data_IF_169511189094
#
_entry.id   IF_169511189094
#
_cell.length_a   1.000
_cell.length_b   1.000
_cell.length_c   1.000
_cell.angle_alpha   90.00
_cell.angle_beta   90.00
_cell.angle_gamma   90.00
#
_symmetry.space_group_name_H-M   'P 1'
#
loop_
_entity.id
_entity.type
_entity.pdbx_description
1 polymer ?
#
# COMPACT_ATOMS: atom_id res chain seq x y z
N UNK A 1 -11.78 -7.94 -2.59
CA UNK A 1 -11.91 -9.01 -2.67
C UNK A 1 -11.91 -9.60 -4.47
N UNK A 2 -13.22 -8.56 -4.65
CA UNK A 2 -13.21 -8.82 -6.60
C UNK A 2 -12.16 -7.80 -7.02
N UNK A 3 -11.80 -6.69 -6.63
CA UNK A 3 -10.53 -5.88 -7.52
C UNK A 3 -9.23 -6.62 -7.25
N UNK A 4 -9.00 -7.24 -5.90
CA UNK A 4 -7.92 -8.13 -6.11
C UNK A 4 -7.68 -9.57 -6.73
N UNK A 5 -8.86 -10.02 -7.18
CA UNK A 5 -8.47 -11.32 -8.17
C UNK A 5 -8.48 -10.52 -9.56
N UNK A 6 -9.22 -9.49 -10.04
CA UNK A 6 -9.07 -9.00 -10.82
C UNK A 6 -7.50 -8.80 -11.50
N UNK A 7 -6.93 -7.89 -10.50
CA UNK A 7 -5.41 -7.39 -10.62
C UNK A 7 -4.87 -8.88 -10.38
N UNK A 8 -4.81 -10.25 -9.50
CA UNK A 8 -4.11 -10.85 -10.01
C UNK A 8 -3.99 -11.54 -11.03
N UNK A 9 -5.44 -11.32 -11.62
CA UNK A 9 -5.84 -11.77 -13.13
C UNK A 9 -4.64 -11.22 -14.35
N UNK A 10 -4.92 -9.99 -14.06
CA UNK A 10 -3.78 -8.75 -14.64
C UNK A 10 -2.39 -9.29 -14.82
N UNK A 11 -1.57 -9.85 -13.37
CA UNK A 11 -0.52 -9.62 -13.11
C UNK A 11 0.05 -10.89 -14.20
N UNK A 12 -0.93 -11.89 -13.93
CA UNK A 12 -0.37 -13.35 -14.27
C UNK A 12 -0.35 -13.37 -15.66
N UNK A 13 -1.27 -12.48 -16.54
CA UNK A 13 -1.04 -12.12 -17.87
C UNK A 13 0.27 -11.30 -18.40
N UNK A 14 0.48 -10.65 -17.50
CA UNK A 14 2.27 -9.55 -17.77
C UNK A 14 1.17 -8.18 -18.21
N UNK A 15 0.03 -8.20 -17.90
CA UNK A 15 -1.17 -6.70 -18.39
C UNK A 15 -0.93 -5.68 -17.34
N UNK A 16 -0.37 -5.76 -16.17
CA UNK A 16 -0.34 -4.68 -15.55
C UNK A 16 0.40 -3.50 -16.54
N UNK A 17 0.06 -2.56 -16.69
CA UNK A 17 0.46 -1.38 -16.59
C UNK A 17 1.00 -0.47 -15.44
N UNK A 18 2.31 0.02 -15.34
CA UNK A 18 2.61 0.70 -13.93
C UNK A 18 2.52 1.49 -14.39
N UNK A 19 1.84 2.92 -13.61
CA UNK A 19 1.63 4.16 -13.95
C UNK A 19 2.86 4.71 -12.99
N UNK A 20 3.80 5.09 -13.26
CA UNK A 20 5.05 5.16 -12.73
C UNK A 20 5.57 6.46 -12.99
N UNK A 21 5.28 7.48 -11.64
CA UNK A 21 5.81 8.46 -11.25
C UNK A 21 6.95 8.80 -10.17
N UNK A 22 7.64 10.11 -9.75
CA UNK A 22 8.57 10.41 -8.84
C UNK A 22 7.01 10.76 -7.99
N UNK A 23 7.24 10.40 -6.55
CA UNK A 23 6.44 10.25 -5.83
C UNK A 23 7.38 10.41 -4.41
N UNK A 24 6.93 11.30 -3.12
CA UNK A 24 7.04 10.42 -2.23
C UNK A 24 6.20 9.11 -1.38
N UNK A 25 7.24 8.29 -1.13
CA UNK A 25 6.74 6.85 -0.46
C UNK A 25 5.60 7.04 0.69
N UNK A 26 5.76 7.74 1.54
CA UNK A 26 5.26 8.22 2.86
C UNK A 26 3.65 8.74 2.38
N UNK A 27 3.28 9.02 1.30
CA UNK A 27 2.31 9.30 1.00
C UNK A 27 1.27 7.76 0.63
N UNK A 28 2.20 6.86 0.30
CA UNK A 28 1.64 5.43 0.09
C UNK A 28 1.28 4.70 1.29
N UNK A 29 2.46 4.76 2.09
CA UNK A 29 2.46 4.31 3.70
C UNK A 29 1.12 4.97 3.94
N UNK A 30 1.05 6.69 4.52
CA UNK A 30 -0.08 7.19 5.04
C UNK A 30 -1.51 6.70 4.15
N UNK A 31 -1.46 6.30 3.37
CA UNK A 31 -2.91 5.68 2.89
C UNK A 31 -3.20 4.48 3.24
N UNK A 32 -2.17 3.57 3.35
CA UNK A 32 -2.55 2.32 3.80
C UNK A 32 -2.82 2.27 4.99
N UNK A 33 -2.21 3.16 5.95
CA UNK A 33 -2.05 3.17 7.51
C UNK A 33 -4.09 3.99 8.00
N UNK A 34 -4.13 4.60 6.98
CA UNK A 34 -5.57 5.28 7.00
C UNK A 34 -6.45 3.85 6.83
N UNK A 35 -6.01 3.25 5.72
CA UNK A 35 -6.94 2.16 5.03
C UNK A 35 -7.33 1.00 6.26
N UNK A 36 -6.11 0.94 6.80
CA UNK A 36 -5.84 -0.25 8.02
C UNK A 36 -6.13 0.10 9.39
N UNK A 37 -5.94 1.38 9.66
CA UNK A 37 -6.59 1.88 11.44
C UNK A 37 -7.36 1.02 12.12
N UNK A 38 -9.01 0.99 11.38
CA UNK A 38 -10.55 0.32 11.85
C UNK A 38 -10.19 -0.51 11.88
N UNK A 39 -9.26 -1.92 11.04
CA UNK A 39 -8.90 -3.06 11.49
C UNK A 39 -8.29 -3.75 12.52
N UNK A 40 -6.83 -2.55 12.49
CA UNK A 40 -5.63 -2.84 13.38
C UNK A 40 -6.44 -2.58 14.63
N UNK A 41 -7.45 -1.73 15.23
CA UNK A 41 -8.09 -1.14 16.28
C UNK A 41 -9.20 -1.91 17.03
N UNK A 42 -9.80 -2.90 15.95
CA UNK A 42 -11.08 -4.02 16.38
C UNK A 42 -10.17 -5.25 16.54
N UNK A 43 -8.90 -5.36 15.97
CA UNK A 43 -8.03 -6.34 16.56
C UNK A 43 -7.32 -6.64 18.00
N UNK A 44 -7.54 -5.09 18.39
CA UNK A 44 -6.89 -4.68 19.65
C UNK A 44 -5.42 -5.00 19.67
N UNK A 45 -4.90 -4.86 18.09
CA UNK A 45 -3.43 -4.42 18.62
C UNK A 45 -3.05 -3.06 18.20
N UNK A 46 -2.14 -2.36 18.67
CA UNK A 46 -1.04 -1.29 18.56
C UNK A 46 0.04 -1.27 17.41
N UNK A 47 -0.33 -0.21 16.73
CA UNK A 47 0.89 0.43 15.77
C UNK A 47 1.36 1.00 16.01
N UNK A 48 2.93 0.84 15.96
CA UNK A 48 3.75 1.80 15.73
C UNK A 48 4.44 1.90 14.52
N UNK A 49 4.50 3.12 14.23
CA UNK A 49 5.15 3.33 12.74
C UNK A 49 6.22 4.20 13.17
N UNK A 50 7.46 3.99 12.63
CA UNK A 50 8.65 4.76 12.60
C UNK A 50 9.02 4.70 11.09
N UNK A 51 9.00 6.58 10.40
CA UNK A 51 9.40 6.92 9.31
C UNK A 51 10.15 8.34 8.98
N UNK A 52 11.09 8.79 7.96
CA UNK A 52 11.92 9.62 7.88
C UNK A 52 10.77 11.03 8.06
N UNK A 53 11.01 12.09 8.76
CA UNK A 53 10.42 13.53 8.61
C UNK A 53 10.78 13.76 7.14
N UNK A 54 11.57 13.59 6.32
CA UNK A 54 12.19 14.57 4.67
C UNK A 54 11.47 13.68 3.87
N UNK A 55 10.89 13.54 2.49
CA UNK A 55 10.32 13.05 1.43
C UNK A 55 11.38 11.79 0.67
N UNK A 56 10.51 10.58 0.59
CA UNK A 56 11.39 9.66 0.65
C UNK A 56 10.96 9.54 -1.32
N UNK A 57 11.75 10.10 -1.88
CA UNK A 57 11.36 10.30 -3.39
C UNK A 57 11.45 8.52 -3.79
N UNK A 58 10.68 8.05 -4.44
CA UNK A 58 10.79 6.92 -5.68
C UNK A 58 10.26 7.09 -7.14
N UNK A 59 10.84 6.15 -7.89
CA UNK A 59 9.91 6.25 -9.19
C UNK A 59 8.83 5.27 -9.24
N UNK A 60 8.03 5.25 -9.06
CA UNK A 60 6.36 4.56 -8.32
C UNK A 60 5.13 4.30 -9.10
N UNK A 61 4.55 3.42 -9.03
CA UNK A 61 3.01 3.37 -9.22
C UNK A 61 2.34 3.70 -7.45
N UNK A 62 2.02 4.70 -7.00
CA UNK A 62 1.19 5.36 -6.06
C UNK A 62 0.38 4.42 -5.24
N UNK A 63 -0.64 3.86 -6.30
CA UNK A 63 -1.75 2.85 -5.70
C UNK A 63 -1.30 1.61 -5.45
N UNK A 64 -0.13 1.26 -6.26
CA UNK A 64 0.55 -0.24 -6.05
C UNK A 64 1.03 -0.11 -4.74
N UNK A 65 1.65 0.73 -4.76
CA UNK A 65 2.81 0.93 -3.14
C UNK A 65 2.03 1.06 -2.25
N UNK A 66 0.83 1.24 -2.21
CA UNK A 66 -0.27 1.45 -1.44
C UNK A 66 -0.92 0.37 -0.66
N UNK A 67 -1.12 -0.35 -1.62
CA UNK A 67 -1.89 -1.52 -1.92
C UNK A 67 -1.22 -2.68 -1.32
N UNK A 68 0.71 -2.78 -1.60
CA UNK A 68 1.36 -3.41 -1.14
C UNK A 68 1.67 -3.39 0.55
N UNK A 69 1.36 -2.19 1.02
CA UNK A 69 1.68 -1.63 2.64
C UNK A 69 0.61 -1.98 2.91
N UNK A 70 -0.68 -2.00 2.50
CA UNK A 70 -2.34 -2.40 3.34
C UNK A 70 -1.73 -3.96 3.11
N UNK A 71 -1.28 -4.84 2.43
CA UNK A 71 -1.37 -5.97 2.22
C UNK A 71 -0.19 -6.69 3.28
N UNK A 72 0.88 -5.93 3.74
CA UNK A 72 1.55 -6.11 4.83
C UNK A 72 0.71 -6.22 6.14
N UNK A 73 0.71 -4.83 6.58
CA UNK A 73 -0.38 -4.42 7.61
C UNK A 73 -1.87 -5.43 7.87
N UNK A 74 -2.53 -5.77 6.95
CA UNK A 74 -3.65 -6.89 7.35
C UNK A 74 -3.26 -8.51 7.81
N UNK A 75 -1.97 -8.63 6.57
CA UNK A 75 -1.06 -10.05 7.53
C UNK A 75 -0.27 -10.45 8.82
N UNK A 76 -0.22 -8.93 9.02
CA UNK A 76 0.79 -9.65 10.11
C UNK A 76 -0.19 -9.45 11.78
#
# INVERSE_FOLDING_TARGET
>A
LVDDLLDVSRISRGKIELRRARMDLRHALDSALEATRDLIARSGHSLAVERPDVPVWVDGDAARLAQVFSNLLTNA
#
